data_IF_583842549075
#
_entry.id   IF_583842549075
#
_cell.length_a   1.000
_cell.length_b   1.000
_cell.length_c   1.000
_cell.angle_alpha   90.00
_cell.angle_beta   90.00
_cell.angle_gamma   90.00
#
_symmetry.space_group_name_H-M   'P 1'
#
loop_
_entity.id
_entity.type
_entity.pdbx_description
1 polymer ?
#
# COMPACT_ATOMS: atom_id res chain seq x y z
N UNK A 1 22.24 -16.75 4.73
CA UNK A 1 20.75 -17.14 3.44
C UNK A 1 19.72 -15.76 4.09
N UNK A 2 20.17 -14.95 2.72
CA UNK A 2 18.60 -13.48 3.19
C UNK A 2 17.36 -13.91 2.19
N UNK A 3 16.34 -14.23 3.40
CA UNK A 3 15.03 -14.71 2.90
C UNK A 3 14.59 -13.26 2.15
N UNK A 4 13.95 -13.84 1.09
CA UNK A 4 13.24 -12.63 -0.30
C UNK A 4 12.22 -12.80 0.60
N UNK A 5 11.57 -11.65 0.20
CA UNK A 5 10.18 -11.36 0.05
C UNK A 5 9.55 -11.86 -0.84
N UNK A 6 8.13 -13.03 -0.35
CA UNK A 6 8.13 -13.24 -1.84
C UNK A 6 6.86 -13.35 -2.10
N UNK A 7 6.17 -13.25 -3.34
CA UNK A 7 4.71 -12.87 -3.51
C UNK A 7 4.12 -13.92 -4.51
N UNK A 8 2.54 -14.26 -3.92
CA UNK A 8 1.78 -14.83 -4.91
C UNK A 8 0.81 -14.44 -5.64
N UNK A 9 0.19 -14.86 -6.58
CA UNK A 9 -0.88 -14.28 -7.46
C UNK A 9 -2.27 -14.41 -6.51
N UNK A 10 -3.63 -13.69 -6.70
CA UNK A 10 -4.76 -14.28 -6.03
C UNK A 10 -5.87 -13.86 -7.11
N UNK A 11 -6.89 -14.72 -7.53
CA UNK A 11 -7.93 -14.09 -8.22
C UNK A 11 -8.90 -13.40 -6.80
N UNK A 12 -9.44 -11.92 -7.78
CA UNK A 12 -10.24 -11.56 -6.37
C UNK A 12 -11.44 -10.95 -7.34
N UNK A 13 -12.35 -10.51 -6.33
CA UNK A 13 -14.00 -10.27 -7.85
C UNK A 13 -14.25 -8.77 -6.90
N UNK A 14 -14.47 -7.82 -7.36
CA UNK A 14 -15.19 -6.53 -7.08
C UNK A 14 -16.47 -6.87 -6.96
N UNK A 15 -16.92 -6.40 -5.78
CA UNK A 15 -18.29 -6.55 -4.76
C UNK A 15 -18.75 -5.82 -5.39
N UNK A 16 -18.31 -4.26 -6.44
CA UNK A 16 -19.46 -3.73 -6.64
C UNK A 16 -19.95 -4.13 -8.38
N UNK A 17 -19.06 -4.42 -9.18
CA UNK A 17 -19.23 -3.97 -10.47
C UNK A 17 -18.79 -5.80 -11.34
N UNK A 18 -18.69 -6.77 -9.86
CA UNK A 18 -18.70 -8.36 -10.51
C UNK A 18 -17.44 -8.31 -11.36
N UNK A 19 -16.50 -7.79 -12.04
CA UNK A 19 -15.24 -7.99 -12.72
C UNK A 19 -14.19 -9.03 -11.81
N UNK A 20 -13.53 -9.60 -12.23
CA UNK A 20 -12.56 -10.54 -11.78
C UNK A 20 -10.92 -10.49 -12.20
N UNK A 21 -9.86 -10.03 -11.67
CA UNK A 21 -8.51 -10.11 -11.88
C UNK A 21 -7.57 -10.26 -10.97
N UNK A 22 -6.29 -10.83 -11.28
CA UNK A 22 -5.13 -11.39 -10.45
C UNK A 22 -4.74 -10.05 -9.80
N UNK A 23 -4.33 -10.17 -8.58
CA UNK A 23 -3.39 -9.11 -7.46
C UNK A 23 -2.33 -9.79 -7.22
N UNK A 24 -1.07 -9.12 -7.40
CA UNK A 24 0.29 -9.57 -6.53
C UNK A 24 -0.48 -9.36 -4.80
N UNK A 25 -0.26 -10.33 -4.33
CA UNK A 25 -0.12 -10.43 -3.19
C UNK A 25 1.37 -10.85 -1.81
N UNK A 26 1.73 -10.05 -0.98
CA UNK A 26 3.15 -10.94 -0.51
C UNK A 26 2.33 -11.72 0.23
N UNK A 27 3.26 -13.00 0.34
CA UNK A 27 2.84 -14.36 1.04
C UNK A 27 4.02 -14.30 2.54
N UNK A 28 4.80 -13.59 2.16
CA UNK A 28 6.21 -13.73 2.96
C UNK A 28 7.19 -12.49 3.23
N UNK A 29 6.87 -11.57 3.77
CA UNK A 29 7.63 -10.22 3.92
C UNK A 29 8.64 -10.14 4.34
N UNK A 30 10.08 -10.15 4.21
CA UNK A 30 11.46 -9.38 5.14
C UNK A 30 11.69 -7.88 4.87
N UNK A 31 11.39 -7.14 6.01
CA UNK A 31 11.32 -5.99 5.70
C UNK A 31 12.77 -5.20 5.81
N UNK A 32 13.94 -6.51 6.30
CA UNK A 32 14.75 -5.82 6.10
C UNK A 32 15.81 -5.43 4.54
N UNK A 33 14.80 -6.30 3.50
CA UNK A 33 14.97 -6.62 2.38
C UNK A 33 13.90 -5.40 1.38
N UNK A 34 12.96 -5.42 2.17
CA UNK A 34 12.01 -4.57 1.41
C UNK A 34 11.20 -3.84 2.54
N UNK A 35 11.60 -2.28 2.48
CA UNK A 35 11.00 -1.34 3.44
C UNK A 35 9.77 -0.82 3.22
N UNK A 36 9.15 -0.91 1.66
CA UNK A 36 8.31 -0.26 1.37
C UNK A 36 6.97 -0.94 1.86
N UNK A 37 7.14 -2.58 1.98
CA UNK A 37 6.46 -2.79 2.93
C UNK A 37 5.65 -2.81 4.09
N UNK A 38 7.10 -3.05 5.03
CA UNK A 38 6.82 -2.12 6.59
C UNK A 38 6.12 -0.48 6.53
N UNK A 39 6.47 -0.13 5.38
CA UNK A 39 5.86 1.40 4.93
C UNK A 39 4.20 0.82 4.57
N UNK A 40 4.09 0.59 3.86
CA UNK A 40 2.63 -0.11 3.46
C UNK A 40 1.68 -0.81 4.40
N UNK A 41 2.07 -1.32 5.42
CA UNK A 41 1.57 -1.59 6.66
C UNK A 41 1.18 -0.28 7.37
N UNK A 42 1.90 0.62 7.73
CA UNK A 42 1.64 1.51 8.48
C UNK A 42 0.80 2.37 7.89
N UNK A 43 0.39 2.23 6.61
CA UNK A 43 -0.11 3.36 5.92
C UNK A 43 -1.38 2.54 5.58
N UNK A 44 -1.61 1.28 6.40
CA UNK A 44 -2.64 0.34 5.69
C UNK A 44 -2.73 0.35 4.00
N UNK A 45 -1.78 0.07 3.29
CA UNK A 45 -1.58 0.50 2.03
C UNK A 45 -1.51 -0.90 0.88
N UNK A 46 -0.67 -1.94 2.19
CA UNK A 46 -0.43 -2.99 1.54
C UNK A 46 -1.73 -3.87 1.37
N UNK A 47 -1.37 -4.67 0.33
CA UNK A 47 -2.31 -5.67 -0.37
C UNK A 47 -3.75 -4.88 -0.85
N UNK A 48 -3.85 -3.59 -1.65
CA UNK A 48 -5.02 -3.11 -1.84
C UNK A 48 -4.49 -3.14 -3.83
N UNK A 49 -6.12 -2.78 -3.96
CA UNK A 49 -6.19 -3.17 -5.63
C UNK A 49 -6.88 -2.37 -5.96
N UNK A 50 -6.78 -1.86 -6.84
CA UNK A 50 -7.96 -0.50 -8.02
C UNK A 50 -8.36 -1.66 -9.18
N UNK A 51 -10.53 -1.83 -8.68
CA UNK A 51 -10.77 -2.45 -10.26
C UNK A 51 -10.40 -1.83 -11.73
N UNK A 52 -10.35 -3.07 -12.10
CA UNK A 52 -9.68 -2.68 -13.73
C UNK A 52 -10.76 -1.77 -14.23
N UNK A 53 -12.26 -2.29 -13.96
CA UNK A 53 -13.65 -2.06 -14.70
C UNK A 53 -13.97 -0.41 -14.09
N UNK A 54 -14.37 -0.40 -12.67
CA UNK A 54 -15.25 0.66 -12.28
C UNK A 54 -14.36 1.63 -11.33
N UNK A 55 -12.97 1.35 -11.06
CA UNK A 55 -11.78 2.24 -10.62
C UNK A 55 -12.07 1.90 -8.71
N UNK A 56 -12.85 1.32 -7.96
CA UNK A 56 -13.33 1.22 -7.07
C UNK A 56 -11.77 0.89 -6.42
N UNK A 57 -11.37 1.06 -5.29
CA UNK A 57 -10.22 0.91 -4.29
C UNK A 57 -10.96 -0.53 -3.65
N UNK A 58 -10.06 -1.64 -3.14
CA UNK A 58 -10.37 -2.57 -2.69
C UNK A 58 -9.04 -3.02 -1.61
N UNK A 59 -9.37 -3.00 -0.33
CA UNK A 59 -8.26 -4.50 0.39
C UNK A 59 -8.43 -5.38 -0.10
N UNK A 60 -7.33 -6.15 0.13
CA UNK A 60 -7.05 -8.05 -0.45
C UNK A 60 -6.82 -8.38 0.77
N UNK A 61 -7.76 -9.35 1.89
CA UNK A 61 -7.91 -10.10 2.96
C UNK A 61 -6.73 -11.54 2.32
N UNK A 62 -5.72 -11.57 2.75
CA UNK A 62 -4.58 -12.30 2.15
C UNK A 62 -3.51 -12.66 4.06
N UNK A 63 -3.50 -13.71 4.14
CA UNK A 63 -2.73 -14.23 5.16
C UNK A 63 -1.10 -14.27 4.73
N UNK A 64 -0.61 -13.40 5.79
CA UNK A 64 1.05 -13.83 5.45
C UNK A 64 1.97 -13.46 6.34
N UNK A 65 3.59 -13.64 6.42
CA UNK A 65 4.44 -13.88 7.39
C UNK A 65 4.83 -12.81 7.16
N UNK A 66 5.34 -12.09 8.46
CA UNK A 66 6.06 -10.96 8.92
C UNK A 66 7.10 -11.20 9.16
N UNK A 67 8.44 -10.89 8.82
CA UNK A 67 9.67 -11.13 9.62
C UNK A 67 10.74 -9.86 9.42
N UNK A 68 10.72 -9.47 10.50
CA UNK A 68 11.89 -8.27 11.21
C UNK A 68 13.21 -9.13 11.57
N UNK A 69 14.51 -9.02 10.95
CA UNK A 69 15.24 -9.45 11.26
C UNK A 69 16.23 -9.03 12.66
N UNK A 70 15.78 -7.29 12.44
CA UNK A 70 16.65 -6.71 13.88
C UNK A 70 16.15 -7.46 14.95
N UNK A 71 14.63 -7.62 15.10
CA UNK A 71 13.96 -8.28 15.97
C UNK A 71 14.03 -9.55 16.43
N UNK A 72 14.27 -10.48 15.48
CA UNK A 72 14.27 -11.71 15.13
C UNK A 72 13.33 -12.33 15.31
N UNK A 73 11.98 -11.63 14.58
CA UNK A 73 11.00 -12.13 14.66
C UNK A 73 9.73 -12.32 13.66
N UNK A 74 8.80 -13.65 13.22
CA UNK A 74 7.82 -13.59 12.49
C UNK A 74 6.75 -13.13 13.49
N UNK A 75 6.06 -12.67 12.89
CA UNK A 75 4.41 -12.15 12.97
C UNK A 75 3.55 -12.78 11.87
N UNK A 76 2.73 -13.83 12.10
CA UNK A 76 1.72 -13.86 10.65
C UNK A 76 0.89 -12.87 10.85
N UNK A 77 -0.07 -12.10 9.87
CA UNK A 77 -1.01 -11.09 10.17
C UNK A 77 -1.90 -11.95 9.44
N UNK A 78 -3.13 -11.92 10.12
CA UNK A 78 -4.19 -12.54 9.34
C UNK A 78 -5.15 -11.22 9.33
N UNK A 79 -6.54 -11.95 8.40
CA UNK A 79 -7.45 -10.70 8.74
C UNK A 79 -8.61 -10.16 10.16
N UNK A 80 -8.41 -8.92 10.16
CA UNK A 80 -9.15 -8.81 11.41
C UNK A 80 -10.69 -9.59 11.79
N UNK A 81 -11.45 -9.91 10.75
CA UNK A 81 -13.13 -10.76 10.87
C UNK A 81 -12.50 -12.34 11.00
N UNK A 82 -11.64 -12.83 10.69
CA UNK A 82 -11.41 -13.99 11.57
C UNK A 82 -10.78 -14.26 12.83
N UNK A 83 -11.07 -13.64 14.13
CA UNK A 83 -10.71 -13.65 15.22
C UNK A 83 -12.23 -13.66 15.72
N UNK A 84 -13.04 -13.11 15.04
CA UNK A 84 -14.68 -12.91 14.93
C UNK A 84 -15.07 -14.40 14.53
N UNK A 85 -15.19 -14.43 13.67
CA UNK A 85 -15.53 -15.76 12.96
C UNK A 85 -15.02 -17.40 13.48
N UNK A 86 -13.66 -17.23 14.41
CA UNK A 86 -13.34 -18.44 14.74
C UNK A 86 -13.58 -18.71 16.32
N UNK A 87 -14.53 -17.48 17.14
CA UNK A 87 -14.89 -18.06 18.13
C UNK A 87 -13.56 -17.22 19.51
N UNK A 88 -12.94 -16.41 18.66
CA UNK A 88 -11.91 -15.46 20.14
C UNK A 88 -10.57 -16.47 20.17
N UNK A 89 -10.32 -16.49 21.76
CA UNK A 89 -9.09 -17.06 21.97
C UNK A 89 -8.47 -18.08 21.58
N UNK A 90 -9.69 -19.13 22.02
CA UNK A 90 -9.61 -20.42 21.37
C UNK A 90 -8.63 -20.85 19.75
N UNK A 91 -9.15 -19.51 18.71
CA UNK A 91 -8.80 -19.50 17.74
C UNK A 91 -7.51 -18.96 17.74
N UNK A 92 -6.76 -17.50 18.13
CA UNK A 92 -5.33 -17.58 18.25
C UNK A 92 -4.73 -18.67 18.70
N UNK A 93 -4.80 -19.49 20.23
CA UNK A 93 -3.60 -20.52 20.25
C UNK A 93 -3.65 -21.43 18.79
N UNK A 94 -4.19 -22.04 18.35
CA UNK A 94 -4.81 -23.06 17.40
C UNK A 94 -3.29 -22.46 16.45
N UNK A 95 -3.90 -21.12 15.98
CA UNK A 95 -2.95 -20.60 15.10
C UNK A 95 -1.17 -20.50 15.50
N UNK A 96 -1.01 -19.83 16.41
CA UNK A 96 0.13 -19.70 17.13
C UNK A 96 0.70 -21.13 17.35
N UNK A 97 -0.18 -22.16 17.54
CA UNK A 97 0.65 -23.94 17.70
C UNK A 97 1.01 -23.77 15.92
N UNK A 98 0.10 -23.69 15.42
CA UNK A 98 0.34 -23.83 13.78
C UNK A 98 1.65 -23.43 13.11
N UNK A 99 1.77 -22.37 13.38
CA UNK A 99 2.90 -20.69 13.06
C UNK A 99 4.56 -21.44 14.43
N UNK A 100 4.56 -21.93 15.16
CA UNK A 100 5.25 -21.99 15.80
C UNK A 100 5.44 -23.58 15.18
N UNK A 101 5.32 -24.54 14.94
CA UNK A 101 5.85 -25.77 14.51
C UNK A 101 6.45 -25.56 13.37
N UNK A 102 5.32 -24.59 12.04
CA UNK A 102 6.18 -24.34 10.99
C UNK A 102 7.59 -23.41 11.39
N UNK A 103 8.03 -23.03 11.99
CA UNK A 103 9.13 -22.46 12.60
C UNK A 103 9.44 -22.74 13.44
N UNK A 104 9.63 -24.06 13.72
CA UNK A 104 10.07 -24.79 14.87
C UNK A 104 11.77 -25.12 14.68
N UNK A 105 12.55 -25.04 13.24
CA UNK A 105 13.77 -25.12 13.16
C UNK A 105 14.59 -23.80 12.39
N UNK A 106 13.79 -22.79 13.23
CA UNK A 106 14.68 -21.50 13.28
C UNK A 106 14.84 -20.71 14.41
N UNK A 107 15.89 -20.33 15.28
CA UNK A 107 16.16 -19.67 16.29
C UNK A 107 14.77 -18.02 15.75
N UNK A 108 13.67 -17.66 15.88
CA UNK A 108 12.88 -16.31 16.08
C UNK A 108 11.78 -17.02 16.44
N UNK A 109 11.11 -15.81 17.34
CA UNK A 109 10.22 -15.57 18.13
C UNK A 109 9.08 -15.41 16.71
N UNK A 110 7.95 -16.64 17.19
CA UNK A 110 6.58 -16.25 16.33
C UNK A 110 5.78 -15.04 17.67
N UNK A 111 4.26 -14.96 16.54
CA UNK A 111 3.54 -13.95 17.00
C UNK A 111 2.32 -14.28 15.99
N UNK A 112 0.95 -13.92 16.34
CA UNK A 112 0.04 -13.82 15.39
C UNK A 112 -0.89 -12.48 15.89
N UNK A 113 -0.97 -11.98 14.61
CA UNK A 113 -2.31 -10.91 14.47
C UNK A 113 -3.33 -10.77 13.90
N UNK A 114 -4.28 -10.20 14.10
CA UNK A 114 -5.40 -10.33 13.10
C UNK A 114 -5.51 -8.59 13.03
N UNK A 115 -5.07 -8.03 11.51
CA UNK A 115 -5.20 -6.95 10.76
C UNK A 115 -3.70 -6.08 11.19
N UNK A 116 -3.77 -5.46 10.50
CA UNK A 116 -2.90 -3.91 10.80
C UNK A 116 -2.59 -3.40 12.04
N UNK A 117 -3.46 -2.89 12.47
CA UNK A 117 -3.84 -1.99 13.58
C UNK A 117 -3.30 -2.69 14.72
N UNK A 118 -3.66 -3.88 15.02
CA UNK A 118 -2.36 -5.05 16.06
C UNK A 118 -1.69 -4.92 16.03
N UNK A 119 -0.90 -5.24 14.42
CA UNK A 119 0.90 -5.02 14.25
C UNK A 119 1.16 -3.72 14.62
N UNK A 120 0.74 -2.97 14.19
CA UNK A 120 1.30 -1.69 14.43
C UNK A 120 1.60 -1.44 15.71
N UNK A 121 0.16 -1.85 16.75
CA UNK A 121 0.35 -1.29 17.97
C UNK A 121 1.43 -2.04 18.80
N UNK A 122 1.37 -3.42 18.78
CA UNK A 122 2.02 -4.52 19.38
C UNK A 122 4.01 -4.63 18.50
N UNK A 123 3.74 -4.28 17.81
CA UNK A 123 5.52 -4.31 16.85
C UNK A 123 6.10 -3.39 16.19
N UNK A 124 5.18 -2.23 15.74
CA UNK A 124 5.74 -1.23 14.77
C UNK A 124 5.42 0.26 15.43
N UNK A 125 5.65 0.16 16.62
CA UNK A 125 5.28 1.75 17.49
C UNK A 125 4.32 2.13 17.50
N UNK A 126 2.96 1.68 17.37
CA UNK A 126 1.93 2.90 17.40
C UNK A 126 1.44 3.76 16.28
N UNK A 127 1.04 4.49 16.92
CA UNK A 127 0.29 6.00 16.49
C UNK A 127 1.61 6.69 16.23
N UNK A 128 2.37 6.59 16.54
CA UNK A 128 3.91 7.53 16.54
C UNK A 128 4.67 7.07 15.16
N UNK A 129 4.60 5.92 15.12
CA UNK A 129 5.36 4.59 13.61
C UNK A 129 4.10 5.53 12.38
N UNK A 130 2.62 5.22 12.62
CA UNK A 130 2.44 5.34 11.69
C UNK A 130 2.05 7.33 11.34
N UNK A 131 2.36 8.07 12.26
CA UNK A 131 2.53 9.74 11.96
C UNK A 131 3.59 9.96 11.13
N UNK A 132 4.83 9.07 11.28
CA UNK A 132 6.26 8.94 10.95
C UNK A 132 6.10 8.91 9.60
N UNK A 133 5.58 7.67 9.08
CA UNK A 133 4.97 6.95 7.78
C UNK A 133 4.31 7.84 7.16
N UNK A 134 3.23 8.48 7.36
CA UNK A 134 2.35 9.73 7.03
C UNK A 134 3.70 10.98 5.98
N UNK A 135 4.34 11.28 7.21
CA UNK A 135 4.93 12.45 6.75
C UNK A 135 6.28 12.45 5.99
N UNK A 136 6.70 10.74 5.92
CA UNK A 136 7.72 10.38 4.86
C UNK A 136 6.99 10.05 3.55
N UNK A 137 5.56 9.46 3.36
CA UNK A 137 4.93 9.31 2.27
C UNK A 137 4.72 10.68 1.50
N UNK A 138 4.26 11.54 2.33
CA UNK A 138 3.74 12.63 1.82
C UNK A 138 4.91 13.74 0.90
N UNK A 139 6.57 13.41 1.87
CA UNK A 139 7.67 13.60 1.38
C UNK A 139 7.84 13.22 0.03
N UNK A 140 7.87 11.90 0.16
CA UNK A 140 7.94 11.16 -0.96
C UNK A 140 7.12 11.78 -2.29
N UNK A 141 5.71 11.74 -2.31
CA UNK A 141 4.77 12.68 -3.12
C UNK A 141 4.94 13.94 -3.57
N UNK A 142 5.62 14.63 -3.20
CA UNK A 142 5.96 16.00 -2.61
C UNK A 142 7.09 16.20 -3.94
N UNK A 143 7.69 15.35 -3.54
CA UNK A 143 9.43 15.22 -4.50
C UNK A 143 8.86 14.48 -6.07
N UNK A 144 7.67 13.93 -6.06
CA UNK A 144 7.45 13.09 -7.47
C UNK A 144 6.72 14.03 -8.12
N UNK A 145 6.33 15.22 -7.88
CA UNK A 145 5.45 16.41 -9.02
C UNK A 145 6.33 16.44 -10.25
N UNK A 146 5.43 16.12 -11.18
CA UNK A 146 6.07 15.78 -12.73
C UNK A 146 6.36 17.44 -13.09
N UNK A 147 7.28 17.14 -13.70
CA UNK A 147 8.05 18.07 -14.67
C UNK A 147 7.46 18.25 -15.87
N UNK A 148 5.93 18.70 -16.01
CA UNK A 148 4.88 19.35 -17.02
C UNK A 148 4.59 20.60 -16.68
N UNK A 149 4.69 21.70 -16.23
CA UNK A 149 4.53 23.12 -15.90
C UNK A 149 5.80 23.97 -16.22
N UNK A 150 6.33 23.30 -17.92
CA UNK A 150 7.24 24.09 -18.24
C UNK A 150 7.07 23.71 -19.79
N UNK A 151 5.83 24.35 -20.33
CA UNK A 151 5.83 24.22 -21.50
C UNK A 151 4.02 25.24 -21.81
N UNK A 152 4.16 26.09 -21.25
CA UNK A 152 2.96 26.95 -21.80
C UNK A 152 3.84 28.09 -22.57
N UNK A 153 3.34 27.78 -24.05
CA UNK A 153 3.61 28.48 -24.77
C UNK A 153 3.01 29.60 -24.23
N UNK A 154 4.30 30.99 -24.62
CA UNK A 154 3.83 32.56 -24.74
C UNK A 154 2.93 32.84 -25.12
N UNK A 155 1.55 33.40 -24.41
CA UNK A 155 0.44 34.21 -24.90
C UNK A 155 1.19 35.29 -25.46
N UNK A 156 0.89 35.47 -27.19
CA UNK A 156 1.34 36.55 -27.38
C UNK A 156 0.46 38.11 -27.53
N UNK A 157 0.86 38.55 -27.08
CA UNK A 157 -0.15 40.01 -26.19
C UNK A 157 -0.63 40.33 -27.31
N UNK A 158 -1.81 40.47 -27.18
CA UNK A 158 -2.63 41.69 -28.30
C UNK A 158 -2.56 42.49 -28.00
N UNK A 159 -2.48 43.39 -28.66
CA UNK A 159 -2.55 44.98 -27.97
C UNK A 159 -1.46 46.10 -29.05
N UNK A 160 -2.73 46.58 -30.50
CA UNK A 160 -2.90 47.71 -30.26
C UNK A 160 -2.36 48.52 -31.18
N UNK A 161 -3.47 49.65 -32.19
CA UNK A 161 -3.34 50.88 -32.64
C UNK A 161 -1.90 51.19 -33.70
N UNK A 162 -3.19 52.05 -34.42
CA UNK A 162 -2.10 52.98 -34.85
C UNK A 162 -2.36 53.26 -36.44
N UNK A 163 -3.16 54.09 -37.51
CA UNK A 163 -3.24 54.96 -38.50
C UNK A 163 -2.96 54.69 -39.94
N UNK A 164 -3.28 54.69 -40.88
CA UNK A 164 -3.47 56.41 -41.65
C UNK A 164 -3.92 56.16 -42.76
N UNK A 165 -5.03 56.54 -43.81
CA UNK A 165 -5.19 57.48 -44.85
C UNK A 165 -4.99 56.61 -46.13
N UNK A 166 -6.11 56.55 -47.15
CA UNK A 166 -6.85 57.78 -47.92
C UNK A 166 -8.25 57.27 -48.75
N UNK A 167 -9.00 58.16 -49.07
CA UNK A 167 -9.92 57.94 -50.15
C UNK A 167 -9.70 56.90 -51.44
N UNK A 168 -10.65 56.81 -51.99
CA UNK A 168 -11.39 56.92 -52.87
C UNK A 168 -12.92 56.60 -53.44
N UNK A 169 -13.66 57.45 -53.84
CA UNK A 169 -15.32 57.33 -54.67
C UNK A 169 -15.45 56.35 -55.37
N UNK A 170 -16.69 55.85 -55.18
CA UNK A 170 -17.65 55.71 -56.26
C UNK A 170 -17.95 56.18 -57.37
N UNK A 171 -17.95 55.94 -58.90
CA UNK A 171 -18.74 55.84 -60.06
C UNK A 171 -18.95 54.37 -60.44
#
# INVERSE_FOLDING_TARGET
>A
MVLQTQYASVDIRCPHCRATWEVPVARYVNVGTDPDARLGILLGTMHRSRCPVCKREQAVDFIFDYYDPEQNLVVQVRPEWEIRAGGGEDWYWQRYEDLVQAYASHDVRVDVVFGFQEMIDKYLGGEEAVAAAKREWDARKAGAKPASEQDAPPEEPAGESGSSTTEDNHA
#
